data_IF_183686041943
#
_entry.id   IF_183686041943
#
_cell.length_a   1.000
_cell.length_b   1.000
_cell.length_c   1.000
_cell.angle_alpha   90.00
_cell.angle_beta   90.00
_cell.angle_gamma   90.00
#
_symmetry.space_group_name_H-M   'P 1'
#
loop_
_entity.id
_entity.type
_entity.pdbx_description
1 polymer ?
#
# COMPACT_ATOMS: atom_id res chain seq x y z
N UNK A 1 -11.63 -18.83 0.76
CA UNK A 1 -10.80 -18.33 0.25
C UNK A 1 -10.02 -19.24 -0.44
N UNK A 2 -9.89 -18.39 -2.17
CA UNK A 2 -9.52 -19.29 -3.13
C UNK A 2 -8.61 -18.71 -3.74
N UNK A 3 -7.85 -17.56 -3.36
CA UNK A 3 -6.68 -16.55 -3.74
C UNK A 3 -5.55 -16.24 -2.96
N UNK A 4 -4.78 -15.94 -2.97
CA UNK A 4 -4.13 -14.73 -2.23
C UNK A 4 -3.30 -13.88 -3.38
N UNK A 5 -3.27 -12.48 -3.54
CA UNK A 5 -3.06 -11.20 -4.30
C UNK A 5 -2.07 -11.08 -3.61
N UNK A 6 -0.53 -11.45 -4.70
CA UNK A 6 1.21 -10.91 -3.56
C UNK A 6 1.30 -9.73 -3.85
N UNK A 7 0.35 -9.03 -4.54
CA UNK A 7 1.32 -7.20 -4.84
C UNK A 7 -0.17 -6.56 -4.63
N UNK A 8 -0.55 -5.66 -3.53
CA UNK A 8 -1.16 -4.77 -3.43
C UNK A 8 -0.83 -3.28 -2.92
N UNK A 9 -1.17 -2.13 -3.63
CA UNK A 9 -1.17 -1.24 -3.07
C UNK A 9 -2.98 -0.67 -2.61
N UNK A 10 -2.36 0.19 -1.31
CA UNK A 10 -4.04 0.91 -0.52
C UNK A 10 -3.33 2.42 -0.81
N UNK A 11 -4.67 2.83 -0.97
CA UNK A 11 -4.35 4.65 -0.31
C UNK A 11 -3.18 5.34 0.02
N UNK A 12 -3.16 6.10 0.05
CA UNK A 12 -1.66 6.96 0.69
C UNK A 12 -1.60 7.28 2.06
N UNK A 13 -0.91 6.78 2.78
CA UNK A 13 -0.82 7.32 4.20
C UNK A 13 -1.68 8.53 4.30
N UNK A 14 -2.78 9.06 5.52
CA UNK A 14 -3.08 10.35 5.78
C UNK A 14 -2.57 10.77 6.55
N UNK A 15 -2.11 12.15 5.67
CA UNK A 15 -1.07 13.58 6.25
C UNK A 15 0.12 13.52 5.41
N UNK A 16 0.63 12.51 4.88
CA UNK A 16 1.61 12.47 3.56
C UNK A 16 1.71 13.68 2.64
N UNK A 17 2.48 13.91 2.13
CA UNK A 17 2.69 14.84 0.63
C UNK A 17 2.51 13.45 -0.51
N UNK A 18 1.42 14.05 -1.52
CA UNK A 18 1.40 13.32 -2.50
C UNK A 18 2.72 12.45 -2.69
N UNK A 19 2.66 11.37 -3.24
CA UNK A 19 3.70 10.72 -3.63
C UNK A 19 4.04 10.98 -5.45
N UNK A 20 5.44 11.15 -5.72
CA UNK A 20 5.60 11.75 -6.66
C UNK A 20 5.75 10.33 -8.12
N UNK A 21 6.68 9.03 -7.32
CA UNK A 21 5.93 8.42 -7.96
C UNK A 21 4.67 7.46 -8.62
N UNK A 22 4.37 7.41 -7.25
CA UNK A 22 2.56 7.26 -7.54
C UNK A 22 1.67 7.65 -8.74
N UNK A 23 1.79 9.34 -8.68
CA UNK A 23 1.37 9.81 -9.82
C UNK A 23 1.86 10.29 -11.11
N UNK A 24 3.07 9.77 -10.97
CA UNK A 24 3.99 9.75 -12.73
C UNK A 24 3.61 8.05 -13.17
N UNK A 25 3.04 6.97 -12.23
CA UNK A 25 2.72 6.11 -12.83
C UNK A 25 1.34 5.83 -13.13
N UNK A 26 0.69 6.59 -12.35
CA UNK A 26 -0.90 6.61 -12.57
C UNK A 26 -0.99 7.68 -14.11
N UNK A 27 -0.48 8.73 -14.15
CA UNK A 27 0.02 9.00 -15.53
C UNK A 27 -0.05 8.62 -16.63
N UNK A 28 1.64 7.56 -16.56
CA UNK A 28 1.65 6.92 -17.57
C UNK A 28 0.93 5.61 -18.09
N UNK A 29 0.25 4.89 -16.97
CA UNK A 29 -0.48 4.03 -17.08
C UNK A 29 -2.38 4.48 -17.20
N UNK A 30 -2.17 5.83 -17.66
CA UNK A 30 -3.68 6.78 -17.77
C UNK A 30 -4.75 6.09 -16.97
N UNK A 31 -4.12 5.67 -15.22
CA UNK A 31 -4.96 5.39 -14.14
C UNK A 31 -5.32 6.52 -13.18
N UNK A 32 -6.17 7.39 -14.11
CA UNK A 32 -6.74 8.53 -13.26
C UNK A 32 -8.00 8.54 -12.17
N UNK A 33 -8.39 7.72 -12.37
CA UNK A 33 -10.08 7.24 -11.24
C UNK A 33 -9.39 5.96 -10.83
N UNK A 34 -9.11 6.41 -9.05
CA UNK A 34 -9.17 5.73 -8.06
C UNK A 34 -9.20 5.95 -6.97
N UNK A 35 -10.69 7.37 -6.84
CA UNK A 35 -11.17 7.61 -5.18
C UNK A 35 -11.44 6.39 -4.30
N UNK A 36 -11.09 5.01 -4.57
CA UNK A 36 -11.61 4.13 -3.98
C UNK A 36 -10.43 4.14 -2.06
N UNK A 37 -11.62 4.07 -1.00
CA UNK A 37 -11.15 3.99 0.04
C UNK A 37 -10.53 2.27 0.57
N UNK A 38 -9.58 1.98 1.68
CA UNK A 38 -9.06 0.98 2.19
C UNK A 38 -10.99 0.36 2.29
N UNK A 39 -11.46 0.92 2.82
CA UNK A 39 -12.95 -0.15 2.95
C UNK A 39 -13.18 -0.64 1.67
N UNK A 40 -13.26 0.34 0.45
CA UNK A 40 -13.87 -0.65 -0.67
C UNK A 40 -13.04 -1.51 -1.41
N UNK A 41 -11.89 -1.89 -1.17
CA UNK A 41 -10.85 -2.50 -1.40
C UNK A 41 -10.98 -3.88 -0.24
N UNK A 42 -10.84 -3.61 0.70
CA UNK A 42 -11.61 -4.37 1.33
C UNK A 42 -12.68 -4.91 1.13
N UNK A 43 -13.90 -4.59 0.77
CA UNK A 43 -14.81 -5.26 0.38
C UNK A 43 -14.88 -6.20 -1.10
N UNK A 44 -14.33 -5.52 -1.42
CA UNK A 44 -13.61 -6.16 -2.96
C UNK A 44 -12.92 -7.58 -2.72
N UNK A 45 -11.72 -7.48 -1.71
CA UNK A 45 -11.12 -9.05 -1.63
C UNK A 45 -12.05 -9.83 -0.96
N UNK A 46 -13.02 -9.53 -0.15
CA UNK A 46 -14.28 -10.27 0.70
C UNK A 46 -15.58 -10.92 -0.67
N UNK A 47 -15.31 -10.01 -1.57
CA UNK A 47 -16.58 -10.38 -2.47
C UNK A 47 -15.74 -11.17 -3.38
N UNK A 48 -14.11 -11.17 -3.75
CA UNK A 48 -13.72 -11.88 -4.47
C UNK A 48 -13.43 -13.49 -3.83
N UNK A 49 -13.48 -13.88 -2.54
CA UNK A 49 -13.08 -14.54 -2.12
C UNK A 49 -11.48 -14.71 -1.35
N UNK A 50 -11.05 -13.64 -1.82
CA UNK A 50 -9.35 -13.63 -1.65
C UNK A 50 -9.30 -12.97 -0.61
N UNK A 51 -7.32 -12.88 -0.53
CA UNK A 51 -6.79 -12.44 0.76
C UNK A 51 -5.80 -11.37 -0.29
N UNK A 52 -5.51 -10.08 0.63
CA UNK A 52 -4.45 -9.27 -0.47
C UNK A 52 -2.96 -9.18 0.58
N UNK A 53 -1.91 -9.40 0.16
CA UNK A 53 -0.66 -8.53 0.47
C UNK A 53 -0.60 -7.38 0.50
N UNK A 54 -0.17 -6.37 1.38
CA UNK A 54 0.18 -5.14 1.46
C UNK A 54 1.52 -4.95 1.42
N UNK A 55 1.54 -4.04 -0.27
CA UNK A 55 3.33 -3.76 0.48
C UNK A 55 2.82 -2.27 -0.25
N UNK A 56 3.90 -1.29 1.04
CA UNK A 56 4.28 0.17 0.87
C UNK A 56 5.35 -0.19 0.23
N UNK A 57 6.11 0.88 0.30
CA UNK A 57 7.44 1.00 -0.64
C UNK A 57 8.48 1.87 0.16
N UNK A 58 9.74 1.08 0.77
CA UNK A 58 10.55 1.89 1.53
C UNK A 58 11.70 2.36 0.74
N UNK A 59 12.20 3.42 0.23
CA UNK A 59 12.79 3.84 -0.93
C UNK A 59 13.74 5.24 -0.69
N UNK A 60 13.55 5.80 0.70
CA UNK A 60 13.60 7.32 0.77
C UNK A 60 14.95 7.74 0.79
N UNK A 61 16.17 6.69 0.69
CA UNK A 61 17.34 6.88 0.67
C UNK A 61 17.18 7.80 -1.04
N UNK A 62 16.88 7.06 -2.08
CA UNK A 62 16.96 7.99 -3.07
C UNK A 62 16.27 8.18 -3.82
N UNK A 63 15.20 8.32 -3.15
CA UNK A 63 13.78 9.21 -3.31
C UNK A 63 13.54 10.53 -2.73
N UNK A 64 14.20 10.32 -1.54
CA UNK A 64 13.61 11.39 -0.17
C UNK A 64 12.37 11.23 -0.13
N UNK A 65 11.86 10.64 -0.51
CA UNK A 65 10.21 10.28 0.13
C UNK A 65 9.67 9.56 1.12
N UNK A 66 9.37 9.91 2.50
CA UNK A 66 8.75 9.62 3.11
C UNK A 66 7.75 8.11 3.15
N UNK A 67 7.82 7.15 3.37
CA UNK A 67 7.33 5.66 3.04
C UNK A 67 6.37 5.70 3.67
N UNK A 68 4.86 4.89 3.32
CA UNK A 68 3.54 4.97 4.28
C UNK A 68 4.60 3.90 5.47
N UNK A 69 4.36 4.09 6.82
CA UNK A 69 5.03 3.35 7.60
C UNK A 69 4.46 2.15 7.99
N UNK A 70 5.52 0.96 8.43
CA UNK A 70 5.09 -0.26 8.86
C UNK A 70 3.86 -0.32 10.20
N UNK A 71 3.94 0.57 10.88
CA UNK A 71 2.74 0.97 11.86
C UNK A 71 1.19 1.16 11.21
N UNK A 72 1.49 1.52 10.20
CA UNK A 72 -0.01 2.28 9.18
C UNK A 72 -0.30 1.18 8.73
N UNK A 73 0.46 0.54 7.90
CA UNK A 73 0.25 -0.75 7.23
C UNK A 73 -0.19 -1.98 8.66
N UNK A 74 0.34 -1.84 9.31
CA UNK A 74 0.21 -3.01 10.70
C UNK A 74 -1.41 -2.62 10.80
N UNK A 75 -2.02 -1.23 11.32
CA UNK A 75 -3.12 -0.91 11.80
C UNK A 75 -3.80 -1.23 10.83
N UNK A 76 -3.92 -0.95 9.71
CA UNK A 76 -4.99 -1.58 8.34
C UNK A 76 -5.31 -2.90 8.42
N UNK A 77 -4.09 -3.61 8.52
CA UNK A 77 -4.27 -4.85 8.29
C UNK A 77 -4.92 -5.68 10.12
N UNK A 78 -4.95 -4.81 11.35
CA UNK A 78 -5.45 -5.44 12.41
C UNK A 78 -6.94 -4.90 11.65
N UNK A 79 -7.35 -4.11 11.26
CA UNK A 79 -8.39 -3.01 11.02
C UNK A 79 -8.99 -4.79 9.77
N UNK A 80 -8.66 -4.81 8.90
CA UNK A 80 -9.57 -5.72 7.81
C UNK A 80 -8.48 -7.06 7.63
N UNK A 81 -8.38 -7.75 8.96
CA UNK A 81 -7.86 -8.87 9.28
C UNK A 81 -7.78 -10.12 8.84
N UNK A 82 -9.65 -9.83 8.03
CA UNK A 82 -10.18 -11.29 7.33
C UNK A 82 -9.74 -10.83 5.99
N UNK A 83 -9.12 -10.14 5.37
CA UNK A 83 -8.78 -10.03 3.68
C UNK A 83 -7.49 -9.42 3.47
N UNK A 84 -6.92 -8.90 4.62
CA UNK A 84 -4.98 -8.19 4.72
C UNK A 84 -4.27 -9.16 5.38
N UNK A 85 -3.18 -9.03 4.57
CA UNK A 85 -1.65 -9.52 5.34
C UNK A 85 -0.75 -8.47 5.44
N UNK A 86 0.06 -8.35 6.55
CA UNK A 86 1.04 -7.35 6.44
C UNK A 86 2.39 -7.81 5.57
N UNK A 87 2.58 -6.86 5.26
CA UNK A 87 4.01 -6.77 4.73
C UNK A 87 5.29 -5.78 4.92
N UNK A 88 6.47 -5.98 5.41
CA UNK A 88 6.59 -4.92 6.03
C UNK A 88 8.16 -4.45 4.90
N UNK A 89 8.11 -2.89 4.51
CA UNK A 89 8.91 -2.23 3.82
C UNK A 89 9.93 -1.68 4.76
N UNK A 90 11.19 -1.96 4.41
CA UNK A 90 12.45 -1.13 4.83
C UNK A 90 13.40 -1.18 3.63
N UNK A 91 13.63 -0.12 3.90
CA UNK A 91 15.14 0.57 2.87
C UNK A 91 16.05 0.37 3.80
N UNK A 92 16.88 -0.12 3.55
CA UNK A 92 18.54 -0.86 4.23
C UNK A 92 19.33 -0.24 4.60
N UNK A 93 19.31 1.52 3.51
CA UNK A 93 20.73 2.24 3.37
C UNK A 93 20.22 3.42 4.57
N UNK A 94 18.96 3.49 4.93
CA UNK A 94 18.99 4.47 5.95
C UNK A 94 19.95 4.80 7.05
N UNK A 95 20.20 3.47 7.84
CA UNK A 95 21.13 3.33 8.23
C UNK A 95 22.57 4.14 8.16
N UNK A 96 23.18 3.96 7.21
CA UNK A 96 24.46 4.03 6.41
C UNK A 96 25.19 5.33 5.87
N UNK A 97 24.10 6.56 6.10
CA UNK A 97 24.43 7.68 5.46
C UNK A 97 24.46 8.64 7.17
#
# INVERSE_FOLDING_TARGET
>A
MKAIDMHVHIPRQPGLPPSHMENTLRNFFNANDNNETIDDIANMYRKLDMMALLLSIDSETTTGEIPDSNDYISSVVKEYSDVFIAFAAIDPWKEKQ
#
